data_IF_279176715509
#
_entry.id   IF_279176715509
#
_cell.length_a   1.000
_cell.length_b   1.000
_cell.length_c   1.000
_cell.angle_alpha   90.00
_cell.angle_beta   90.00
_cell.angle_gamma   90.00
#
_symmetry.space_group_name_H-M   'P 1'
#
loop_
_entity.id
_entity.type
_entity.pdbx_description
1 polymer ?
#
# COMPACT_ATOMS: atom_id res chain seq x y z
N UNK A 1 9.68 1.66 7.93
CA UNK A 1 10.90 0.60 7.82
C UNK A 1 10.53 -0.56 8.95
N UNK A 2 10.52 -1.64 8.93
CA UNK A 2 10.09 -3.16 9.72
C UNK A 2 11.84 -3.01 10.39
N UNK A 3 12.62 -2.13 9.90
CA UNK A 3 14.32 -2.39 10.60
C UNK A 3 14.73 -1.03 10.95
N UNK A 4 13.69 -0.01 11.45
CA UNK A 4 13.88 1.36 11.82
C UNK A 4 13.81 0.83 13.60
N UNK A 5 14.74 1.28 14.16
CA UNK A 5 14.71 1.16 15.79
C UNK A 5 13.52 1.86 16.65
N UNK A 6 12.81 2.66 16.15
CA UNK A 6 12.15 3.39 16.69
C UNK A 6 10.42 2.81 16.29
N UNK A 7 10.40 1.63 15.33
CA UNK A 7 9.21 1.07 15.02
C UNK A 7 8.09 1.45 16.16
N UNK A 8 8.01 0.98 17.43
CA UNK A 8 7.76 1.36 18.15
C UNK A 8 6.74 2.29 18.91
N UNK A 9 7.27 3.64 18.54
CA UNK A 9 6.69 4.68 18.43
C UNK A 9 5.33 5.29 17.41
N UNK A 10 5.11 4.83 16.49
CA UNK A 10 4.09 4.20 15.57
C UNK A 10 3.37 3.35 16.01
N UNK A 11 1.81 3.40 16.72
CA UNK A 11 0.77 2.18 16.54
C UNK A 11 0.56 1.74 15.36
N UNK A 12 0.08 0.96 15.57
CA UNK A 12 -0.34 -0.22 14.49
C UNK A 12 -1.67 0.20 13.80
N UNK A 13 -2.51 1.19 15.12
CA UNK A 13 -3.69 1.69 14.99
C UNK A 13 -3.70 3.04 13.91
N UNK A 14 -2.59 3.65 13.80
CA UNK A 14 -2.03 4.93 13.89
C UNK A 14 -1.54 4.39 12.09
N UNK A 15 -1.10 3.61 11.86
CA UNK A 15 -0.50 3.37 10.59
C UNK A 15 -1.32 2.56 9.94
N UNK A 16 -2.87 1.97 10.48
CA UNK A 16 -3.57 1.48 9.60
C UNK A 16 -5.09 2.74 9.27
N UNK A 17 -5.03 3.74 10.59
CA UNK A 17 -5.48 5.45 9.63
C UNK A 17 -4.86 5.82 9.03
N UNK A 18 -3.70 5.88 8.44
CA UNK A 18 -3.05 6.82 8.00
C UNK A 18 -2.68 6.21 6.48
N UNK A 19 -2.54 5.02 6.47
CA UNK A 19 -1.79 4.06 5.58
C UNK A 19 -2.25 2.87 4.76
N UNK A 20 -2.24 2.34 3.36
CA UNK A 20 -3.03 1.15 2.78
C UNK A 20 -1.82 0.41 3.48
N UNK A 21 -1.71 -0.90 4.39
CA UNK A 21 -0.57 -1.69 4.38
C UNK A 21 -1.29 -3.54 4.85
N UNK A 22 -0.77 -4.53 4.67
CA UNK A 22 -1.06 -5.15 4.57
C UNK A 22 -0.20 -6.08 3.77
N UNK A 23 -1.25 -7.43 3.32
CA UNK A 23 -1.03 -8.51 2.73
C UNK A 23 -1.05 -7.81 1.28
N UNK A 24 -1.00 -8.49 -0.17
CA UNK A 24 -1.30 -8.40 -1.44
C UNK A 24 -2.83 -8.05 -1.73
N UNK A 25 -3.51 -9.02 -0.75
CA UNK A 25 -4.67 -8.81 -1.25
C UNK A 25 -5.80 -8.27 -0.05
N UNK A 26 -5.06 -7.89 1.07
CA UNK A 26 -5.92 -6.81 2.12
C UNK A 26 -5.60 -5.39 1.09
N UNK A 27 -4.46 -5.03 0.29
CA UNK A 27 -4.21 -3.92 0.08
C UNK A 27 -5.18 -3.83 -1.44
N UNK A 28 -4.95 -4.60 -1.74
CA UNK A 28 -6.00 -5.05 -3.75
C UNK A 28 -7.70 -4.49 -2.81
N UNK A 29 -8.65 -5.09 -1.65
CA UNK A 29 -9.60 -5.13 -1.31
C UNK A 29 -9.70 -3.53 -0.86
N UNK A 30 -9.09 -3.08 -0.02
CA UNK A 30 -9.20 -1.84 0.27
C UNK A 30 -9.24 -0.68 -0.58
N UNK A 31 -8.02 -0.91 -1.87
CA UNK A 31 -8.20 0.02 -2.89
C UNK A 31 -9.37 0.02 -4.29
N UNK A 32 -9.95 -1.58 -3.82
CA UNK A 32 -11.26 -1.84 -4.84
C UNK A 32 -12.75 -0.76 -3.76
N UNK A 33 -12.47 -0.77 -2.02
CA UNK A 33 -13.58 -0.18 -1.59
C UNK A 33 -13.56 1.71 -1.48
N UNK A 34 -11.99 1.87 -1.98
CA UNK A 34 -11.56 3.32 -1.99
C UNK A 34 -11.89 4.12 -3.29
N UNK A 35 -11.86 2.72 -4.57
CA UNK A 35 -12.40 2.82 -5.86
C UNK A 35 -13.81 3.43 -6.12
N UNK A 36 -14.44 2.73 -4.93
CA UNK A 36 -16.01 2.31 -5.10
C UNK A 36 -16.34 4.00 -4.50
N UNK A 37 -15.93 4.46 -3.95
CA UNK A 37 -16.32 6.11 -3.09
C UNK A 37 -16.53 7.34 -4.29
N UNK A 38 -15.83 6.72 -5.47
CA UNK A 38 -15.51 7.68 -6.77
C UNK A 38 -14.09 8.18 -7.01
N UNK A 39 -12.90 7.81 -5.93
CA UNK A 39 -11.19 8.17 -6.17
C UNK A 39 -11.11 7.20 -7.72
N UNK A 40 -10.54 8.92 -8.14
CA UNK A 40 -10.29 8.22 -9.84
C UNK A 40 -8.67 7.72 -10.02
N UNK A 41 -8.25 8.72 -8.99
CA UNK A 41 -6.56 8.13 -9.52
C UNK A 41 -5.55 8.20 -7.46
N UNK A 42 -4.84 7.04 -8.09
CA UNK A 42 -4.17 6.65 -6.76
C UNK A 42 -2.37 7.10 -7.18
N UNK A 43 -1.74 8.06 -6.67
CA UNK A 43 -0.63 8.19 -6.22
C UNK A 43 0.65 7.22 -5.47
N UNK A 44 0.93 6.43 -5.73
CA UNK A 44 2.13 5.71 -4.99
C UNK A 44 3.55 6.47 -4.57
N UNK A 45 3.82 7.10 -3.67
CA UNK A 45 5.09 7.86 -3.76
C UNK A 45 6.28 6.40 -3.36
N UNK A 46 6.93 6.12 -4.27
CA UNK A 46 8.22 4.81 -4.37
C UNK A 46 9.26 6.14 -3.94
N UNK A 47 10.04 5.64 -2.27
CA UNK A 47 10.85 6.76 -1.65
C UNK A 47 12.18 5.36 -1.52
N UNK A 48 13.16 5.33 -1.83
CA UNK A 48 14.49 4.84 -1.04
C UNK A 48 15.23 4.07 -2.11
N UNK A 49 15.49 3.32 -2.00
CA UNK A 49 16.18 1.80 -2.61
C UNK A 49 15.17 0.66 -2.88
N UNK A 50 15.15 -0.24 -3.86
CA UNK A 50 14.39 -1.21 -3.92
C UNK A 50 12.98 -0.70 -5.04
N UNK A 51 12.94 1.11 -5.26
CA UNK A 51 11.44 1.02 -5.70
C UNK A 51 11.38 0.40 -7.40
N UNK A 52 12.15 0.09 -7.85
CA UNK A 52 11.77 -1.09 -9.34
C UNK A 52 11.00 -2.16 -8.79
N UNK A 53 11.88 -2.94 -7.69
CA UNK A 53 10.83 -4.29 -7.23
C UNK A 53 10.03 -3.96 -6.23
N UNK A 54 9.80 -3.02 -5.49
CA UNK A 54 8.44 -2.40 -5.07
C UNK A 54 7.61 -1.84 -6.10
N UNK A 55 7.76 -1.39 -6.91
CA UNK A 55 6.75 -1.34 -8.30
C UNK A 55 6.16 -2.74 -8.86
N UNK A 56 7.29 -3.31 -9.54
CA UNK A 56 6.56 -4.95 -9.74
C UNK A 56 5.87 -5.44 -9.03
N UNK A 57 6.07 -5.74 -7.43
CA UNK A 57 5.22 -6.24 -6.42
C UNK A 57 4.03 -5.62 -6.64
N UNK A 58 4.18 -4.18 -6.26
CA UNK A 58 2.40 -3.26 -6.60
C UNK A 58 1.80 -3.66 -8.02
N UNK A 59 2.50 -3.42 -8.59
CA UNK A 59 2.19 -3.72 -10.26
C UNK A 59 0.73 -5.11 -9.99
N UNK A 60 2.28 -6.31 -9.75
CA UNK A 60 1.63 -7.65 -10.61
C UNK A 60 1.29 -8.14 -9.42
N UNK A 61 1.54 -8.18 -8.31
CA UNK A 61 0.68 -8.84 -6.82
C UNK A 61 -0.73 -7.94 -6.34
N UNK A 62 -0.84 -6.38 -6.61
CA UNK A 62 -2.12 -5.48 -5.92
C UNK A 62 -2.83 -5.16 -7.43
N UNK A 63 -2.39 -4.72 -8.26
CA UNK A 63 -3.17 -3.96 -9.08
C UNK A 63 -3.36 -4.66 -10.52
N UNK A 64 -3.01 -5.58 -10.57
CA UNK A 64 -3.24 -6.92 -11.59
C UNK A 64 -4.93 -7.69 -10.89
N UNK A 65 -4.98 -7.30 -9.59
CA UNK A 65 -6.18 -7.74 -9.20
C UNK A 65 -7.50 -6.31 -9.06
N UNK A 66 -6.83 -5.55 -9.24
CA UNK A 66 -8.13 -4.11 -9.83
C UNK A 66 -8.30 -3.09 -10.91
N UNK A 67 -7.49 -3.64 -11.55
CA UNK A 67 -7.54 -2.94 -13.00
C UNK A 67 -7.75 -4.49 -13.83
N UNK A 68 -8.76 -4.15 -14.55
CA UNK A 68 -8.83 -5.36 -15.67
C UNK A 68 -9.32 -4.64 -16.96
#
# INVERSE_FOLDING_TARGET
STHATHSDTVSDELVRALAIVGTPHECAARLRELKATGIDSLIVPLAGRGRLETWRKIRDEILDQIIV
#
